data_IF_459523262921
#
_entry.id   IF_459523262921
#
_cell.length_a   1.000
_cell.length_b   1.000
_cell.length_c   1.000
_cell.angle_alpha   90.00
_cell.angle_beta   90.00
_cell.angle_gamma   90.00
#
_symmetry.space_group_name_H-M   'P 1'
#
loop_
_entity.id
_entity.type
_entity.pdbx_description
1 polymer ?
#
# COMPACT_ATOMS: atom_id res chain seq x y z
N UNK A 1 -4.34 14.24 -2.52
CA UNK A 1 -4.53 13.06 -1.55
C UNK A 1 -4.35 11.52 -2.04
N UNK A 2 -3.56 11.20 -1.77
CA UNK A 2 -3.18 9.45 -1.90
C UNK A 2 -4.44 8.33 -1.93
N UNK A 3 -4.21 7.46 -3.25
CA UNK A 3 -5.45 6.59 -3.08
C UNK A 3 -4.96 5.51 -2.74
N UNK A 4 -5.85 4.13 -1.52
CA UNK A 4 -5.68 3.17 -0.69
C UNK A 4 -6.60 2.12 -1.41
N UNK A 5 -6.40 0.91 -1.40
CA UNK A 5 -6.74 -0.16 -2.00
C UNK A 5 -6.69 -1.19 -1.03
N UNK A 6 -7.83 -2.50 -0.94
CA UNK A 6 -7.16 -3.48 -0.57
C UNK A 6 -7.90 -4.73 -0.80
N UNK A 7 -7.42 -5.98 -0.31
CA UNK A 7 -8.33 -6.87 -0.23
C UNK A 7 -8.34 -7.40 1.16
N UNK A 8 -9.22 -8.39 1.51
CA UNK A 8 -8.80 -9.72 2.72
C UNK A 8 -9.84 -10.54 2.23
N UNK A 9 -9.46 -12.05 2.01
CA UNK A 9 -10.23 -13.29 1.45
C UNK A 9 -10.45 -13.85 3.04
N UNK A 10 -11.70 -14.03 3.06
CA UNK A 10 -12.05 -15.28 3.89
C UNK A 10 -11.52 -16.35 4.22
N UNK A 11 -11.09 -16.89 3.09
CA UNK A 11 -9.97 -17.96 3.13
C UNK A 11 -9.15 -17.77 2.33
N UNK A 12 -7.53 -17.87 2.77
CA UNK A 12 -6.79 -17.63 2.03
C UNK A 12 -6.61 -18.87 1.18
N UNK A 13 -6.80 -18.72 0.02
CA UNK A 13 -6.27 -20.06 -1.21
C UNK A 13 -5.71 -19.36 -2.28
N UNK A 14 -5.63 -18.32 -2.09
CA UNK A 14 -5.10 -17.94 -3.66
C UNK A 14 -3.08 -17.24 -3.33
N UNK A 15 -2.49 -18.25 -4.60
CA UNK A 15 -0.95 -17.39 -3.89
C UNK A 15 -0.64 -16.37 -4.34
N UNK A 16 0.73 -15.66 -4.07
CA UNK A 16 0.86 -14.09 -4.02
C UNK A 16 0.67 -13.09 -5.40
N UNK A 17 1.12 -14.33 -6.28
CA UNK A 17 1.14 -13.63 -7.89
C UNK A 17 -0.10 -13.32 -8.59
N UNK A 18 -1.58 -14.19 -7.62
CA UNK A 18 -3.13 -13.91 -8.09
C UNK A 18 -3.55 -13.07 -7.04
N UNK A 19 -3.06 -12.88 -5.95
CA UNK A 19 -3.55 -11.47 -4.76
C UNK A 19 -2.55 -10.47 -5.68
N UNK A 20 -1.89 -9.88 -6.03
CA UNK A 20 -1.00 -8.82 -6.83
C UNK A 20 -1.80 -8.76 -8.37
N UNK A 21 -2.46 -9.78 -8.82
CA UNK A 21 -2.72 -9.60 -10.12
C UNK A 21 -4.43 -8.99 -10.14
N UNK A 22 -5.23 -8.96 -8.64
CA UNK A 22 -6.14 -8.29 -8.30
C UNK A 22 -5.93 -7.59 -7.91
N UNK A 23 -5.13 -6.86 -6.95
CA UNK A 23 -4.84 -5.36 -6.11
C UNK A 23 -4.02 -4.56 -6.94
N UNK A 24 -3.63 -5.06 -7.91
CA UNK A 24 -2.70 -3.85 -8.66
C UNK A 24 -3.65 -3.05 -9.58
N UNK A 25 -4.41 -3.60 -10.10
CA UNK A 25 -5.32 -2.64 -10.94
C UNK A 25 -6.86 -2.00 -10.42
N UNK A 26 -7.02 -2.82 -9.15
CA UNK A 26 -7.62 -2.01 -7.97
C UNK A 26 -6.58 -0.60 -7.42
N UNK A 27 -5.66 -0.23 -7.53
CA UNK A 27 -4.30 0.76 -6.91
C UNK A 27 -4.73 1.56 -8.24
N UNK A 28 -4.46 0.76 -9.25
CA UNK A 28 -4.29 1.65 -10.44
C UNK A 28 -5.18 2.53 -10.85
N UNK A 29 -7.00 1.84 -10.55
CA UNK A 29 -7.98 2.65 -10.71
C UNK A 29 -7.89 3.82 -9.76
N UNK A 30 -6.90 4.20 -8.69
CA UNK A 30 -6.99 5.24 -8.40
C UNK A 30 -5.94 6.43 -8.46
N UNK A 31 -5.07 5.86 -9.39
CA UNK A 31 -3.72 6.91 -9.85
C UNK A 31 -4.00 8.06 -10.12
N UNK A 32 -5.32 8.49 -10.08
CA UNK A 32 -5.16 10.25 -10.16
C UNK A 32 -5.11 10.82 -9.13
N UNK A 33 -4.87 10.09 -7.59
CA UNK A 33 -5.39 10.34 -6.44
C UNK A 33 -3.52 10.52 -5.71
N UNK A 34 -2.95 10.06 -6.47
CA UNK A 34 -1.86 10.03 -6.39
C UNK A 34 -1.02 9.33 -7.47
N UNK A 35 -0.24 9.92 -8.08
CA UNK A 35 0.65 10.29 -9.57
C UNK A 35 1.85 9.91 -9.42
N UNK A 36 2.58 10.36 -8.34
CA UNK A 36 4.14 10.35 -8.19
C UNK A 36 4.76 8.59 -7.75
N UNK A 37 4.02 8.04 -7.44
CA UNK A 37 4.79 6.69 -6.37
C UNK A 37 3.42 5.93 -6.60
N UNK A 38 3.69 4.40 -6.22
CA UNK A 38 2.19 3.38 -6.36
C UNK A 38 3.61 1.97 -6.21
N UNK A 39 2.94 1.57 -5.26
CA UNK A 39 3.29 0.49 -4.44
C UNK A 39 2.00 -0.96 -4.09
N UNK A 40 2.48 -2.06 -4.03
CA UNK A 40 1.27 -3.26 -3.94
C UNK A 40 1.94 -4.14 -2.56
N UNK A 41 1.69 -4.83 -1.57
CA UNK A 41 2.37 -5.74 -0.74
C UNK A 41 0.51 -7.00 0.00
N UNK A 42 1.34 -8.14 -0.51
CA UNK A 42 0.85 -9.03 -0.41
C UNK A 42 1.45 -10.25 0.52
N UNK A 43 0.43 -10.74 1.02
CA UNK A 43 0.40 -11.94 2.11
C UNK A 43 -0.51 -12.96 1.76
N UNK A 44 0.00 -13.65 1.05
CA UNK A 44 -1.21 -14.79 0.82
C UNK A 44 -1.16 -16.01 1.65
N UNK A 45 -0.52 -16.28 3.01
CA UNK A 45 -0.91 -16.99 4.09
C UNK A 45 -2.00 -16.23 5.00
N UNK A 46 -1.76 -15.16 4.94
CA UNK A 46 -3.26 -13.84 5.66
C UNK A 46 -4.50 -14.09 4.76
N UNK A 47 -4.18 -14.27 3.33
CA UNK A 47 -5.19 -13.68 2.77
C UNK A 47 -5.33 -12.23 1.88
N UNK A 48 -4.15 -11.22 2.31
CA UNK A 48 -4.71 -9.82 2.70
C UNK A 48 -3.36 -9.21 1.41
N UNK A 49 -3.65 -8.72 0.90
CA UNK A 49 -3.35 -7.59 -0.04
C UNK A 49 -3.69 -6.00 -0.29
N UNK A 50 -2.62 -4.83 -0.21
CA UNK A 50 -3.00 -3.67 -0.02
C UNK A 50 -2.56 -3.32 -1.13
N UNK A 51 -2.56 -2.20 -2.28
CA UNK A 51 -2.23 -1.28 -3.16
C UNK A 51 -2.39 0.30 -2.38
N UNK A 52 -1.20 1.07 -2.52
CA UNK A 52 -1.19 2.66 -2.21
C UNK A 52 -0.76 3.38 -3.64
N UNK A 53 -1.26 4.50 -4.15
CA UNK A 53 -0.86 5.81 -4.79
C UNK A 53 -0.49 6.72 -4.12
N UNK A 54 0.86 7.73 -4.53
CA UNK A 54 1.22 8.17 -3.67
C UNK A 54 0.85 9.78 -3.99
N UNK A 55 0.76 10.67 -3.65
CA UNK A 55 0.83 12.45 -3.91
C UNK A 55 2.23 12.34 -2.84
N UNK A 56 3.15 12.71 -3.60
CA UNK A 56 4.13 13.44 -2.82
C UNK A 56 4.15 14.28 -2.09
N UNK A 57 3.72 14.71 -0.80
CA UNK A 57 4.21 16.18 0.37
C UNK A 57 4.92 16.30 0.99
N UNK A 58 5.02 15.22 2.07
CA UNK A 58 6.39 15.01 2.86
C UNK A 58 7.27 13.86 2.45
N UNK A 59 7.99 13.92 2.40
CA UNK A 59 9.56 13.04 2.22
C UNK A 59 9.03 12.96 0.79
N UNK A 60 9.82 13.44 -0.22
CA UNK A 60 9.75 13.76 -1.26
C UNK A 60 10.61 12.58 -2.04
N UNK A 61 11.56 11.69 -1.34
CA UNK A 61 12.58 10.78 -1.50
C UNK A 61 11.95 9.58 -1.80
N UNK A 62 12.36 8.08 -2.19
CA UNK A 62 11.69 7.19 -2.49
C UNK A 62 11.70 6.10 -0.93
N UNK A 63 12.34 6.85 -0.23
CA UNK A 63 12.12 6.70 1.19
C UNK A 63 10.62 6.65 1.82
N UNK A 64 9.72 7.46 1.00
CA UNK A 64 7.96 7.46 1.31
C UNK A 64 7.83 6.87 0.97
N UNK A 65 8.15 5.70 0.07
CA UNK A 65 7.24 4.58 -0.90
C UNK A 65 6.29 3.75 0.45
N UNK A 66 5.32 3.18 -0.33
CA UNK A 66 4.42 2.53 0.58
C UNK A 66 3.82 1.79 -0.02
N UNK A 67 3.25 0.36 0.08
CA UNK A 67 2.87 0.14 1.33
C UNK A 67 4.42 -0.13 2.30
N UNK A 68 4.24 0.49 3.62
CA UNK A 68 5.38 0.14 4.58
C UNK A 68 5.79 -0.95 5.31
N UNK A 69 6.70 -1.43 5.68
CA UNK A 69 7.15 -2.42 6.54
C UNK A 69 7.96 -1.64 7.83
N UNK A 70 7.60 -1.90 8.97
CA UNK A 70 8.66 -1.65 10.37
C UNK A 70 9.79 -2.36 10.54
N UNK A 71 10.81 -1.98 10.68
CA UNK A 71 11.96 -2.01 10.73
C UNK A 71 12.22 -3.51 10.77
N UNK A 72 11.66 -4.27 11.68
CA UNK A 72 11.50 -6.03 11.93
C UNK A 72 10.45 -6.87 11.19
N UNK A 73 10.23 -6.14 9.91
CA UNK A 73 9.01 -6.34 9.04
C UNK A 73 7.66 -7.16 9.73
N UNK A 74 7.71 -6.72 11.08
CA UNK A 74 6.56 -7.71 11.63
C UNK A 74 4.76 -6.46 11.15
N UNK A 75 5.10 -5.13 11.29
CA UNK A 75 4.26 -4.48 10.59
C UNK A 75 4.00 -4.29 9.16
N UNK A 76 2.98 -3.96 8.68
CA UNK A 76 2.89 -3.68 7.44
C UNK A 76 1.31 -2.05 6.73
N UNK A 77 1.93 -0.80 6.77
CA UNK A 77 1.06 0.16 6.96
C UNK A 77 0.81 0.65 5.28
N UNK A 78 -0.23 0.61 4.85
CA UNK A 78 -0.46 2.02 3.79
C UNK A 78 -1.56 2.77 4.28
N UNK A 79 -0.81 4.20 4.26
CA UNK A 79 -1.61 5.11 4.66
C UNK A 79 -2.16 6.70 3.85
N UNK A 80 -2.90 7.30 4.02
CA UNK A 80 -3.36 8.08 3.27
C UNK A 80 -4.13 9.37 4.24
N UNK A 81 -2.95 10.48 4.89
CA UNK A 81 -3.36 11.36 5.34
C UNK A 81 -2.12 12.00 5.73
N UNK A 82 -2.27 13.17 6.35
CA UNK A 82 -0.55 13.46 7.43
C UNK A 82 -0.84 13.75 8.75
N UNK A 83 0.42 12.99 9.59
CA UNK A 83 0.75 13.09 10.94
C UNK A 83 1.29 14.19 11.31
N UNK A 84 0.63 15.43 11.73
CA UNK A 84 0.95 16.72 12.19
C UNK A 84 2.42 16.83 13.09
N UNK A 85 2.27 15.76 13.83
CA UNK A 85 3.38 16.37 15.23
C UNK A 85 4.35 15.02 14.96
N UNK A 86 4.45 14.36 13.49
CA UNK A 86 5.67 13.22 13.38
C UNK A 86 6.77 13.20 13.96
N UNK A 87 7.55 15.17 13.78
CA UNK A 87 8.84 15.32 14.09
C UNK A 87 9.14 15.85 15.13
N UNK A 88 7.93 16.02 16.69
CA UNK A 88 7.98 16.21 18.07
C UNK A 88 8.76 14.98 18.80
#
# INVERSE_FOLDING_TARGET
>A
MCGLAGLLLASPRMHGEQLDALVRPMGAALRHRGPDDAGTWCDAQAGVALAHQRLSILDLSPLGHQPMRSADGRYVLAYNGEIYNFAQ
#
